data_IF_717790130122
#
_entry.id   IF_717790130122
#
_cell.length_a   1.000
_cell.length_b   1.000
_cell.length_c   1.000
_cell.angle_alpha   90.00
_cell.angle_beta   90.00
_cell.angle_gamma   90.00
#
_symmetry.space_group_name_H-M   'P 1'
#
loop_
_entity.id
_entity.type
_entity.pdbx_description
1 polymer ?
#
# COMPACT_ATOMS: atom_id res chain seq x y z
N UNK A 1 -16.61 4.34 11.11
CA UNK A 1 -16.08 5.18 11.69
C UNK A 1 -14.83 5.30 10.15
N UNK A 2 -13.99 6.34 9.64
CA UNK A 2 -12.84 6.16 8.80
C UNK A 2 -11.66 5.03 9.59
N UNK A 3 -11.25 4.38 8.85
CA UNK A 3 -9.81 3.51 9.33
C UNK A 3 -8.99 4.26 8.98
N UNK A 4 -7.80 4.01 9.89
CA UNK A 4 -6.35 4.87 9.74
C UNK A 4 -6.00 4.24 7.85
N UNK A 5 -5.41 5.67 7.48
CA UNK A 5 -4.87 5.10 5.99
C UNK A 5 -3.56 4.13 6.54
N UNK A 6 -3.17 3.33 5.53
CA UNK A 6 -2.92 2.01 5.76
C UNK A 6 -1.32 1.68 4.49
N UNK A 7 -0.36 2.45 4.94
CA UNK A 7 0.74 2.48 3.57
C UNK A 7 1.86 1.03 3.74
N UNK A 8 1.78 0.43 2.45
CA UNK A 8 2.34 -0.67 2.25
C UNK A 8 3.70 0.07 1.93
N UNK A 9 4.73 -0.87 2.43
CA UNK A 9 6.12 -0.78 2.16
C UNK A 9 6.60 -1.46 1.20
N UNK A 10 7.02 -1.67 -0.06
CA UNK A 10 7.26 -2.42 -0.76
C UNK A 10 8.77 -2.43 -1.60
N UNK A 11 9.01 -3.30 -2.51
CA UNK A 11 10.35 -3.40 -2.89
C UNK A 11 11.21 -4.75 -3.06
N UNK A 12 12.22 -4.97 -3.16
CA UNK A 12 12.47 -6.23 -3.51
C UNK A 12 13.21 -6.95 -2.17
N UNK A 13 13.69 -7.87 -1.78
CA UNK A 13 15.01 -8.23 -0.97
C UNK A 13 15.76 -7.45 -0.81
N UNK A 14 16.31 -7.12 0.10
CA UNK A 14 17.56 -6.28 0.72
C UNK A 14 17.52 -4.73 -0.64
N UNK A 15 16.68 -4.08 -0.77
CA UNK A 15 16.09 -3.07 -0.76
C UNK A 15 16.36 -1.65 0.25
N UNK A 16 16.08 -2.22 1.56
CA UNK A 16 16.63 -1.31 2.67
C UNK A 16 14.45 -1.22 3.39
N UNK A 17 14.05 -2.01 2.60
CA UNK A 17 12.33 -1.70 3.15
C UNK A 17 12.22 -1.82 4.72
N UNK A 18 12.86 -2.78 5.78
CA UNK A 18 12.47 -2.30 6.91
C UNK A 18 13.56 -1.68 7.82
N UNK A 19 14.60 -0.93 6.93
CA UNK A 19 15.37 -0.02 7.79
C UNK A 19 14.62 0.81 7.70
N UNK A 20 13.59 1.21 5.93
CA UNK A 20 12.78 2.47 5.91
C UNK A 20 11.46 2.29 7.27
N UNK A 21 11.14 1.76 7.00
CA UNK A 21 10.05 1.10 8.29
C UNK A 21 10.18 1.01 9.42
N UNK A 22 10.93 0.86 10.18
CA UNK A 22 11.40 1.05 11.02
C UNK A 22 12.32 2.58 11.56
N UNK A 23 12.52 3.34 10.51
CA UNK A 23 13.31 5.00 10.33
C UNK A 23 12.06 5.84 10.53
N UNK A 24 10.65 5.30 10.21
CA UNK A 24 9.37 5.88 10.16
C UNK A 24 8.58 5.61 11.23
N UNK A 25 8.84 4.75 11.70
CA UNK A 25 8.09 3.95 13.15
C UNK A 25 8.72 4.53 13.83
N UNK A 26 8.24 5.00 15.04
CA UNK A 26 8.48 5.22 16.54
C UNK A 26 9.58 3.86 17.17
N UNK A 27 10.23 3.43 17.44
CA UNK A 27 11.02 2.60 17.93
C UNK A 27 10.73 2.53 19.07
N UNK A 28 10.11 3.36 19.85
CA UNK A 28 9.05 3.42 21.34
C UNK A 28 7.88 2.92 20.85
N UNK A 29 6.83 2.91 19.68
CA UNK A 29 5.71 3.03 19.71
C UNK A 29 5.43 0.89 19.09
N UNK A 30 6.59 0.20 19.31
CA UNK A 30 6.34 -1.40 19.19
C UNK A 30 5.60 -1.85 20.29
N UNK A 31 4.96 -0.95 21.22
CA UNK A 31 4.37 -1.34 22.54
C UNK A 31 3.59 -0.77 22.77
N UNK A 32 2.44 0.15 21.92
CA UNK A 32 1.46 0.92 22.03
C UNK A 32 0.27 0.25 21.90
N UNK A 33 -0.39 -0.74 23.12
CA UNK A 33 -1.50 -1.41 23.27
C UNK A 33 -2.92 -0.63 23.20
N UNK A 34 -2.62 0.04 21.75
CA UNK A 34 -4.61 0.61 21.37
C UNK A 34 -5.28 -0.96 21.79
N UNK A 35 -6.38 -0.59 22.54
CA UNK A 35 -7.55 -1.36 22.60
C UNK A 35 -8.00 -1.75 21.27
N UNK A 36 -7.86 -3.01 21.13
CA UNK A 36 -8.86 -3.75 19.81
C UNK A 36 -7.81 -3.69 18.51
N UNK A 37 -6.84 -3.97 18.59
CA UNK A 37 -5.67 -3.90 17.04
C UNK A 37 -5.11 -5.53 17.42
N UNK A 38 -5.17 -6.41 16.38
CA UNK A 38 -4.43 -7.45 16.43
C UNK A 38 -3.13 -7.03 15.66
N UNK A 39 -1.84 -7.04 16.52
CA UNK A 39 -0.96 -7.06 15.90
C UNK A 39 -0.58 -8.15 15.23
N UNK A 40 -0.81 -8.01 14.21
CA UNK A 40 0.37 -8.26 13.14
C UNK A 40 1.85 -7.97 12.64
N UNK A 41 3.00 -8.83 13.31
CA UNK A 41 4.20 -8.70 13.22
C UNK A 41 4.73 -7.42 12.36
N UNK A 42 4.15 -7.44 11.45
CA UNK A 42 4.23 -6.72 9.95
C UNK A 42 3.38 -5.43 9.86
N UNK A 43 2.29 -4.92 10.84
CA UNK A 43 2.12 -3.86 10.87
C UNK A 43 2.70 -2.90 11.98
N UNK A 44 3.09 -1.83 11.72
CA UNK A 44 3.47 -0.44 12.52
C UNK A 44 2.92 0.64 12.53
N UNK A 45 2.79 1.60 13.45
CA UNK A 45 2.23 2.32 14.07
C UNK A 45 3.60 3.80 13.43
N UNK A 46 2.87 5.07 12.12
CA UNK A 46 4.17 5.77 11.72
C UNK A 46 2.97 7.24 12.26
N UNK A 47 3.95 8.55 12.41
CA UNK A 47 3.23 9.49 12.46
C UNK A 47 3.12 10.51 11.19
N UNK A 48 2.42 11.32 10.49
CA UNK A 48 2.54 12.33 9.69
C UNK A 48 2.26 13.68 10.25
N UNK A 49 3.10 14.40 10.28
CA UNK A 49 3.00 15.76 10.73
C UNK A 49 2.98 16.62 10.42
N UNK A 50 2.07 17.32 10.49
CA UNK A 50 1.16 18.71 9.55
C UNK A 50 0.77 19.85 10.70
N UNK A 51 1.18 21.03 10.08
CA UNK A 51 0.81 22.23 11.00
C UNK A 51 -0.63 21.70 12.37
N UNK A 52 -0.75 22.07 13.01
CA UNK A 52 -1.66 22.15 13.94
C UNK A 52 -2.72 23.46 13.89
N UNK A 53 -3.65 23.11 13.58
CA UNK A 53 -4.37 24.91 14.14
C UNK A 53 -4.34 25.54 15.37
N UNK A 54 -3.94 24.80 16.60
CA UNK A 54 -3.45 25.81 17.65
C UNK A 54 -2.29 26.35 17.34
N UNK A 55 -1.23 26.75 16.69
CA UNK A 55 -0.63 26.94 16.64
C UNK A 55 -0.88 28.46 15.59
N UNK A 56 -2.10 29.02 14.57
CA UNK A 56 -2.59 29.62 13.76
C UNK A 56 -3.32 30.62 14.77
N UNK A 57 -3.80 30.02 15.92
CA UNK A 57 -4.18 30.77 17.08
C UNK A 57 -3.72 31.01 18.21
N UNK A 58 -2.80 30.94 18.44
CA UNK A 58 -1.27 30.86 19.65
C UNK A 58 -2.14 30.33 21.31
N UNK A 59 -2.44 28.68 20.54
CA UNK A 59 -3.05 28.14 21.76
C UNK A 59 -2.53 27.01 21.77
N UNK A 60 -1.41 26.68 21.90
CA UNK A 60 -0.33 25.09 21.83
C UNK A 60 -0.55 24.91 23.37
N UNK A 61 -0.44 25.57 24.89
CA UNK A 61 -0.47 25.20 25.67
C UNK A 61 -1.67 24.77 26.43
N UNK A 62 -2.96 24.61 24.96
CA UNK A 62 -3.96 23.80 25.66
C UNK A 62 -4.90 22.66 24.29
N UNK A 63 -3.27 22.61 23.70
CA UNK A 63 -3.91 22.04 22.91
C UNK A 63 -3.80 20.15 23.23
N UNK A 64 -5.26 19.38 23.16
CA UNK A 64 -5.12 18.17 23.60
C UNK A 64 -5.85 17.51 22.63
N UNK A 65 -5.18 17.21 21.86
CA UNK A 65 -5.89 16.15 20.69
C UNK A 65 -6.34 15.20 21.23
N UNK A 66 -7.71 14.50 21.05
CA UNK A 66 -8.26 13.38 21.32
C UNK A 66 -7.55 11.76 20.84
N UNK A 67 -7.02 12.42 19.35
CA UNK A 67 -6.46 11.56 18.47
C UNK A 67 -4.74 11.80 17.70
N UNK A 68 -4.18 11.11 18.25
CA UNK A 68 -2.77 11.96 18.01
C UNK A 68 -2.16 12.07 19.19
N UNK A 69 -1.27 13.13 18.41
CA UNK A 69 -0.17 14.11 20.18
C UNK A 69 -0.20 15.40 18.74
N UNK A 70 0.30 16.56 20.07
CA UNK A 70 0.76 18.01 19.19
C UNK A 70 2.04 18.49 20.01
N UNK A 71 2.79 19.15 19.30
CA UNK A 71 4.13 19.59 19.68
C UNK A 71 4.82 20.82 19.04
N UNK A 72 4.99 21.93 20.06
CA UNK A 72 5.14 22.82 19.21
C UNK A 72 4.67 23.33 17.92
N UNK A 73 3.36 23.08 17.99
CA UNK A 73 2.37 23.34 16.65
C UNK A 73 2.23 22.77 15.84
N UNK A 74 3.20 21.17 15.85
CA UNK A 74 3.37 20.48 14.38
C UNK A 74 1.76 19.57 15.62
N UNK A 75 1.30 18.38 14.98
CA UNK A 75 0.62 17.63 15.19
C UNK A 75 0.86 16.48 14.83
N UNK A 76 0.88 15.38 15.23
CA UNK A 76 1.16 14.29 14.58
C UNK A 76 0.34 13.57 14.90
N UNK A 77 -0.75 12.91 13.40
CA UNK A 77 -1.38 12.36 13.25
C UNK A 77 -1.07 10.60 12.93
N UNK A 78 -1.51 9.40 13.77
CA UNK A 78 -1.12 8.24 13.26
C UNK A 78 -1.23 7.73 12.07
N UNK A 79 -0.59 7.24 11.33
CA UNK A 79 -0.56 6.16 10.29
C UNK A 79 -0.10 5.11 10.51
N UNK A 80 -1.26 3.90 9.93
CA UNK A 80 -0.47 2.33 9.82
C UNK A 80 0.65 2.31 8.62
N UNK A 81 1.48 1.83 9.32
CA UNK A 81 2.43 0.97 8.00
C UNK A 81 2.00 -0.07 8.00
N UNK A 82 2.68 -0.80 7.06
CA UNK A 82 2.73 -2.65 6.53
C UNK A 82 4.13 -2.77 5.55
N UNK A 83 5.02 -3.80 6.12
CA UNK A 83 6.36 -4.24 5.67
C UNK A 83 5.23 -5.20 5.18
N UNK A 84 5.41 -5.32 4.08
CA UNK A 84 4.88 -6.00 2.74
C UNK A 84 6.20 -7.01 2.80
N UNK A 85 6.44 -8.41 2.51
CA UNK A 85 7.50 -8.99 2.80
C UNK A 85 8.14 -9.13 1.13
N UNK A 86 9.34 -9.31 1.23
CA UNK A 86 10.45 -9.05 -0.09
C UNK A 86 9.54 -10.20 -0.94
N UNK A 87 8.69 -8.99 -2.08
CA UNK A 87 8.73 -9.67 -3.45
C UNK A 87 10.06 -10.36 -4.25
N UNK A 88 9.71 -11.27 -4.99
CA UNK A 88 10.75 -11.79 -6.01
C UNK A 88 9.63 -12.14 -7.19
N UNK A 89 10.86 -11.83 -8.41
CA UNK A 89 10.26 -12.02 -9.70
C UNK A 89 9.42 -13.05 -10.09
N UNK A 90 8.02 -12.98 -10.56
CA UNK A 90 6.81 -14.45 -10.66
C UNK A 90 6.45 -14.83 -9.94
N UNK A 91 6.00 -13.92 -8.97
CA UNK A 91 5.02 -14.18 -7.82
C UNK A 91 3.49 -13.71 -8.12
N UNK A 92 3.34 -13.22 -9.30
CA UNK A 92 1.49 -13.22 -10.20
C UNK A 92 1.26 -14.43 -10.94
N UNK A 93 2.61 -15.27 -11.07
CA UNK A 93 2.63 -16.70 -11.51
C UNK A 93 2.12 -17.47 -10.18
N UNK A 94 1.65 -17.18 -8.97
CA UNK A 94 1.92 -18.31 -8.14
C UNK A 94 3.24 -18.45 -7.64
N UNK A 95 4.21 -18.51 -7.92
CA UNK A 95 5.17 -19.01 -7.23
C UNK A 95 5.55 -18.25 -5.76
N UNK A 96 6.26 -19.17 -4.86
CA UNK A 96 6.17 -19.24 -3.72
C UNK A 96 4.68 -18.85 -2.77
N UNK A 97 4.87 -17.36 -1.67
CA UNK A 97 4.09 -16.68 -1.11
C UNK A 97 3.59 -15.80 -1.69
N UNK A 98 3.70 -15.57 -3.43
CA UNK A 98 3.19 -14.25 -3.98
C UNK A 98 1.98 -13.71 -3.88
N UNK A 99 1.04 -14.72 -3.85
CA UNK A 99 -0.53 -14.53 -3.98
C UNK A 99 -1.08 -13.88 -2.21
N UNK A 100 -0.35 -13.95 -1.30
CA UNK A 100 -0.38 -13.85 -0.08
C UNK A 100 -0.06 -11.99 0.52
N UNK A 101 0.89 -12.22 -0.38
CA UNK A 101 1.58 -10.59 -0.60
C UNK A 101 0.94 -9.49 -1.26
N UNK A 102 0.14 -10.09 -2.53
CA UNK A 102 -0.41 -9.36 -2.91
C UNK A 102 -1.67 -8.92 -2.48
N UNK A 103 -2.29 -10.11 -1.86
CA UNK A 103 -3.79 -9.86 -1.15
C UNK A 103 -3.38 -8.71 0.17
N UNK A 104 -2.15 -8.65 0.44
CA UNK A 104 -1.37 -7.22 1.67
C UNK A 104 -1.12 -6.12 0.89
N UNK A 105 -1.00 -6.33 -0.26
CA UNK A 105 -0.87 -5.13 -1.02
C UNK A 105 -2.59 -4.62 -1.24
N UNK A 106 -3.67 -5.67 -1.64
CA UNK A 106 -5.02 -5.07 -1.78
C UNK A 106 -5.60 -4.36 -0.66
N UNK A 107 -4.93 -4.53 0.50
CA UNK A 107 -5.36 -3.75 2.01
C UNK A 107 -4.70 -2.53 2.05
N UNK A 108 -3.89 -1.96 1.62
CA UNK A 108 -3.11 -0.74 1.76
C UNK A 108 -3.82 0.49 1.21
N UNK A 109 -3.78 1.59 1.87
CA UNK A 109 -4.68 2.86 0.57
C UNK A 109 -3.72 2.94 -0.22
N UNK A 110 -1.89 2.77 -0.17
CA UNK A 110 -1.11 3.47 -0.68
C UNK A 110 0.45 2.63 -0.62
N UNK A 111 1.09 2.87 -1.84
CA UNK A 111 2.04 2.54 -1.83
C UNK A 111 3.63 2.60 -2.02
N UNK A 112 4.66 2.31 -0.65
CA UNK A 112 5.55 3.28 -1.06
C UNK A 112 6.65 2.15 -1.37
N UNK A 113 7.21 2.22 -2.78
CA UNK A 113 8.57 1.78 -3.51
C UNK A 113 9.39 1.89 -2.98
N UNK A 114 10.10 1.39 -2.44
CA UNK A 114 12.06 1.42 -1.80
C UNK A 114 12.53 0.73 -3.11
N UNK A 115 13.35 1.37 -3.70
CA UNK A 115 14.78 1.27 -4.60
C UNK A 115 16.16 1.57 -3.75
N UNK A 116 16.31 0.16 -4.73
CA UNK A 116 18.06 0.25 -3.94
C UNK A 116 18.92 0.88 -4.74
N UNK A 117 19.56 2.39 -5.23
CA UNK A 117 19.80 2.99 -5.73
C UNK A 117 21.29 3.01 -6.25
N UNK A 118 22.03 2.14 -5.19
CA UNK A 118 22.95 1.66 -5.06
C UNK A 118 24.00 0.85 -6.54
N UNK A 119 22.42 -0.33 -6.89
CA UNK A 119 22.78 -1.08 -7.75
C UNK A 119 23.77 -2.35 -7.48
N UNK A 120 23.72 -2.69 -5.91
CA UNK A 120 24.51 -3.26 -5.14
C UNK A 120 23.93 -4.80 -5.16
N UNK A 121 22.36 -5.00 -5.22
CA UNK A 121 22.00 -5.82 -5.26
C UNK A 121 20.85 -5.93 -6.68
N UNK A 122 20.82 -7.17 -6.84
CA UNK A 122 19.71 -7.72 -8.23
C UNK A 122 18.90 -8.08 -7.97
N UNK A 123 17.77 -8.24 -8.12
CA UNK A 123 16.18 -8.52 -8.29
C UNK A 123 15.64 -9.45 -7.58
N UNK A 124 16.86 -10.41 -7.03
CA UNK A 124 16.65 -11.49 -5.78
C UNK A 124 17.49 -10.77 -4.68
N UNK A 125 17.36 -9.27 -4.33
CA UNK A 125 18.39 -8.81 -3.59
C UNK A 125 19.73 -9.68 -2.63
N UNK A 126 20.84 -10.49 -3.99
CA UNK A 126 21.86 -10.81 -3.47
C UNK A 126 22.97 -9.76 -4.44
N UNK A 127 23.81 -9.70 -3.86
CA UNK A 127 25.17 -8.87 -4.14
C UNK A 127 25.51 -8.77 -5.48
N UNK A 128 25.48 -7.96 -6.10
CA UNK A 128 26.07 -7.47 -7.70
C UNK A 128 26.50 -6.03 -7.73
N UNK A 129 27.09 -5.95 -9.36
CA UNK A 129 27.18 -4.33 -9.76
C UNK A 129 26.55 -3.76 -10.55
N UNK A 130 26.32 -2.82 -10.42
CA UNK A 130 25.83 -1.89 -11.73
C UNK A 130 24.43 -2.18 -12.00
N UNK A 131 23.30 -2.72 -11.14
CA UNK A 131 22.12 -3.35 -11.71
C UNK A 131 21.42 -1.84 -11.07
N UNK A 132 20.48 -1.86 -12.70
CA UNK A 132 19.91 -0.48 -12.78
C UNK A 132 18.69 -0.89 -12.09
N UNK A 133 18.44 0.71 -11.24
CA UNK A 133 17.72 0.36 -10.27
C UNK A 133 16.32 0.67 -11.21
N UNK A 134 16.20 1.23 -12.12
CA UNK A 134 14.47 1.09 -13.25
C UNK A 134 13.88 -0.01 -13.41
N UNK A 135 14.69 -1.15 -13.27
CA UNK A 135 14.42 -2.59 -13.48
C UNK A 135 13.23 -3.05 -12.66
N UNK A 136 13.78 -2.61 -11.22
CA UNK A 136 13.03 -2.72 -10.01
C UNK A 136 11.42 -2.44 -10.06
N UNK A 137 11.27 -0.58 -10.87
CA UNK A 137 9.74 -0.22 -10.58
C UNK A 137 9.13 -0.52 -11.53
N UNK A 138 9.89 -0.96 -12.91
CA UNK A 138 9.09 -1.53 -14.14
C UNK A 138 8.61 -3.11 -13.63
N UNK A 139 9.41 -3.76 -12.75
CA UNK A 139 8.85 -5.29 -12.25
C UNK A 139 8.22 -5.12 -11.54
N UNK A 140 7.76 -4.35 -10.43
CA UNK A 140 6.69 -3.88 -9.38
C UNK A 140 5.55 -3.82 -10.47
N UNK A 141 5.52 -3.04 -11.26
CA UNK A 141 4.56 -2.20 -11.93
C UNK A 141 3.61 -3.48 -12.82
N UNK A 142 4.62 -4.18 -13.48
CA UNK A 142 4.24 -5.22 -14.33
C UNK A 142 3.35 -6.11 -13.15
N UNK A 143 4.20 -6.81 -12.07
CA UNK A 143 3.20 -7.40 -11.54
C UNK A 143 1.86 -7.07 -10.77
N UNK A 144 2.12 -6.18 -10.06
CA UNK A 144 0.75 -5.65 -10.11
C UNK A 144 -0.47 -5.86 -11.54
N UNK A 145 0.06 -5.58 -12.11
CA UNK A 145 -0.69 -5.55 -13.52
C UNK A 145 -1.06 -6.95 -13.49
N UNK A 146 -0.22 -7.80 -13.93
CA UNK A 146 -0.43 -9.23 -14.17
C UNK A 146 -1.31 -9.94 -13.10
N UNK A 147 -1.05 -9.68 -11.86
CA UNK A 147 -1.73 -10.20 -10.95
C UNK A 147 -3.13 -9.70 -11.04
N UNK A 148 -3.41 -8.70 -11.53
CA UNK A 148 -4.76 -8.30 -11.53
C UNK A 148 -5.66 -8.84 -12.70
N UNK A 149 -4.69 -8.35 -13.89
CA UNK A 149 -4.73 -9.65 -15.00
C UNK A 149 -5.09 -10.86 -15.03
N UNK A 150 -4.40 -11.91 -14.02
CA UNK A 150 -4.39 -13.10 -14.07
C UNK A 150 -5.85 -13.41 -12.95
N UNK A 151 -6.43 -12.51 -11.83
CA UNK A 151 -7.47 -12.70 -11.10
C UNK A 151 -9.20 -12.42 -12.08
N UNK A 152 -8.72 -11.56 -13.04
CA UNK A 152 -9.56 -10.92 -13.69
C UNK A 152 -10.00 -12.24 -15.09
N UNK A 153 -9.08 -12.87 -15.26
CA UNK A 153 -9.18 -13.80 -16.50
C UNK A 153 -9.39 -15.15 -15.77
N UNK A 154 -8.74 -15.61 -14.60
CA UNK A 154 -9.36 -16.89 -13.87
C UNK A 154 -11.32 -16.70 -13.92
N UNK A 155 -12.08 -15.45 -13.52
CA UNK A 155 -13.82 -15.27 -13.02
C UNK A 155 -14.47 -14.93 -14.50
N UNK A 156 -13.55 -14.53 -15.59
CA UNK A 156 -13.58 -13.76 -17.14
C UNK A 156 -15.02 -14.48 -17.75
N UNK A 157 -15.05 -15.55 -17.22
CA UNK A 157 -16.20 -16.51 -18.46
C UNK A 157 -17.43 -16.16 -17.40
N UNK A 158 -17.22 -16.44 -16.04
CA UNK A 158 -18.74 -15.58 -15.16
C UNK A 158 -19.28 -14.01 -14.99
N UNK A 159 -17.87 -13.38 -15.20
CA UNK A 159 -18.31 -11.82 -15.82
C UNK A 159 -18.80 -11.43 -17.00
N UNK A 160 -18.70 -12.32 -17.71
CA UNK A 160 -19.48 -11.89 -19.20
C UNK A 160 -20.64 -12.50 -19.02
N UNK A 161 -20.73 -13.42 -19.02
CA UNK A 161 -22.26 -14.73 -18.94
C UNK A 161 -23.33 -13.81 -18.00
N UNK A 162 -22.95 -12.74 -16.96
CA UNK A 162 -23.89 -12.29 -15.77
C UNK A 162 -23.97 -10.78 -16.25
N UNK A 163 -22.58 -10.02 -17.05
CA UNK A 163 -22.90 -9.19 -17.73
C UNK A 163 -24.22 -9.43 -18.96
N UNK A 164 -24.03 -10.10 -19.75
CA UNK A 164 -25.04 -10.54 -20.83
C UNK A 164 -26.60 -10.21 -20.00
N UNK A 165 -26.91 -11.57 -18.89
CA UNK A 165 -28.00 -11.80 -18.40
C UNK A 165 -28.48 -10.30 -17.93
N UNK A 166 -27.74 -9.25 -17.18
CA UNK A 166 -27.95 -8.02 -16.34
C UNK A 166 -28.41 -7.06 -17.55
N UNK A 167 -27.93 -7.09 -18.96
CA UNK A 167 -27.41 -5.81 -19.39
C UNK A 167 -27.21 -4.70 -18.86
N UNK A 168 -26.70 -5.08 -17.81
CA UNK A 168 -25.62 -3.10 -17.57
C UNK A 168 -24.83 -2.74 -17.73
N UNK A 169 -24.79 -1.47 -17.69
CA UNK A 169 -23.36 -0.43 -18.61
C UNK A 169 -22.08 -1.94 -18.21
N UNK A 170 -21.14 -1.63 -18.92
CA UNK A 170 -19.67 -1.95 -18.80
C UNK A 170 -18.86 -1.49 -17.84
N UNK A 171 -19.26 -0.10 -18.20
CA UNK A 171 -18.53 0.34 -16.73
C UNK A 171 -18.95 -0.18 -15.37
N UNK A 172 -19.88 -0.05 -14.93
CA UNK A 172 -20.98 -1.06 -13.81
C UNK A 172 -20.06 -2.35 -13.60
N UNK A 173 -20.45 -2.80 -14.39
CA UNK A 173 -19.94 -4.32 -14.54
C UNK A 173 -18.58 -4.77 -14.33
N UNK A 174 -17.64 -3.98 -14.63
CA UNK A 174 -16.40 -3.88 -14.45
C UNK A 174 -15.74 -2.99 -13.07
N UNK A 175 -16.67 -2.04 -13.12
CA UNK A 175 -16.24 -1.61 -11.40
C UNK A 175 -16.74 -2.23 -10.03
N UNK A 176 -17.58 -3.23 -10.41
CA UNK A 176 -17.99 -4.42 -9.19
C UNK A 176 -16.72 -5.50 -9.53
N UNK A 177 -15.48 -5.71 -10.50
CA UNK A 177 -15.05 -6.22 -9.68
C UNK A 177 -13.27 -5.79 -9.81
N UNK A 178 -13.64 -4.35 -9.68
CA UNK A 178 -12.05 -3.50 -9.60
C UNK A 178 -12.42 -3.34 -8.22
N UNK A 179 -13.66 -3.14 -7.63
CA UNK A 179 -14.02 -2.51 -6.26
C UNK A 179 -12.91 -3.48 -5.27
N UNK A 180 -12.86 -4.48 -5.47
CA UNK A 180 -11.86 -4.95 -4.63
C UNK A 180 -10.56 -4.40 -4.26
N UNK A 181 -9.73 -3.66 -5.09
CA UNK A 181 -8.89 -3.40 -5.25
C UNK A 181 -8.46 -1.62 -5.17
N UNK A 182 -9.74 -0.98 -4.57
CA UNK A 182 -9.65 0.06 -3.80
C UNK A 182 -10.33 1.27 -4.86
N UNK A 183 -11.22 0.84 -6.06
CA UNK A 183 -11.56 1.84 -7.02
C UNK A 183 -13.08 2.18 -6.31
N UNK A 184 -13.03 3.88 -6.27
CA UNK A 184 -14.26 3.87 -6.22
C UNK A 184 -14.80 5.23 -6.91
N UNK A 185 -16.44 5.40 -6.61
CA UNK A 185 -17.04 6.59 -8.10
C UNK A 185 -16.03 7.61 -8.32
N UNK A 186 -16.08 7.60 -9.77
CA UNK A 186 -15.19 8.56 -10.32
C UNK A 186 -14.01 8.02 -11.45
N UNK A 187 -13.57 7.24 -10.92
CA UNK A 187 -11.97 6.81 -11.71
C UNK A 187 -11.91 5.72 -12.16
N UNK A 188 -12.99 4.97 -13.11
CA UNK A 188 -13.64 3.85 -13.72
C UNK A 188 -13.24 4.96 -15.05
N UNK A 189 -14.18 5.96 -15.48
CA UNK A 189 -14.26 6.05 -16.90
C UNK A 189 -13.16 6.72 -17.36
N UNK A 190 -12.08 6.68 -16.04
CA UNK A 190 -10.86 7.59 -17.06
C UNK A 190 -9.74 6.64 -17.26
N UNK A 191 -9.54 5.42 -16.66
CA UNK A 191 -8.39 3.98 -16.48
C UNK A 191 -9.01 3.62 -18.03
N UNK A 192 -10.12 3.69 -18.24
CA UNK A 192 -10.34 2.62 -19.60
C UNK A 192 -10.69 3.49 -20.95
N UNK A 193 -10.44 4.45 -20.92
CA UNK A 193 -10.83 5.75 -21.98
C UNK A 193 -12.37 5.37 -22.15
N UNK A 194 -13.24 5.44 -21.36
CA UNK A 194 -14.53 5.33 -21.84
C UNK A 194 -15.25 6.53 -21.63
N UNK A 195 -14.55 8.09 -21.94
CA UNK A 195 -15.01 9.19 -22.32
C UNK A 195 -15.61 9.35 -23.61
#
# INVERSE_FOLDING_TARGET
MPRDPLIGIVGKPSSGKSTTLNSLTDANAKMGAFPFTTIDPNRATGYLQIDCACARYGKEDLCKPNYGWCSKGKRHVPIELLDVAGLIPGASQGLGLGNKFLDDLRQADALIHVVDVSGTTDSNGKATRGYDPLQDIEWLQDEIRLWIEGNLQKRWGTIVRRHTATKSPIVETLRAQFGGYGFYEGEVPNCFGLE
#
